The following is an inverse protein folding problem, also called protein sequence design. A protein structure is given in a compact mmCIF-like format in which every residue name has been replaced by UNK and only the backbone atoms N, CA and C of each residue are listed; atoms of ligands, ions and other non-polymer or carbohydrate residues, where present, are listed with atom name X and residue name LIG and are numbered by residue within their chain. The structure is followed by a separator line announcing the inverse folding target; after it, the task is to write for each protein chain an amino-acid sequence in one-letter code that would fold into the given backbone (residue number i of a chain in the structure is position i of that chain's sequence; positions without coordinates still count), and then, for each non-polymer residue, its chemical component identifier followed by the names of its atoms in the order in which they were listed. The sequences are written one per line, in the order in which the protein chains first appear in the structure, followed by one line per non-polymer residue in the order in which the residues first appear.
data_IF_141984733490
#
_entry.id   IF_141984733490
#
_cell.length_a   1.000
_cell.length_b   1.000
_cell.length_c   1.000
_cell.angle_alpha   90.00
_cell.angle_beta   90.00
_cell.angle_gamma   90.00
#
_symmetry.space_group_name_H-M   'P 1'
#
loop_
_entity.id
_entity.type
_entity.pdbx_description
1 polymer ?
#
# COMPACT_ATOMS: atom_id res chain seq x y z
N UNK A 1 -17.46 -39.56 -20.25
CA UNK A 1 -18.15 -38.45 -19.66
C UNK A 1 -18.33 -38.49 -18.23
N UNK A 2 -16.57 -38.46 -17.59
CA UNK A 2 -16.83 -38.19 -16.01
C UNK A 2 -16.35 -37.23 -15.43
N UNK A 3 -16.90 -35.75 -15.60
CA UNK A 3 -16.17 -34.39 -14.42
C UNK A 3 -16.10 -34.33 -13.16
N UNK A 4 -15.07 -35.48 -12.72
CA UNK A 4 -14.42 -35.48 -11.50
C UNK A 4 -14.52 -33.53 -10.46
N UNK A 5 -15.30 -33.82 -9.57
CA UNK A 5 -15.23 -32.41 -9.04
C UNK A 5 -14.35 -31.50 -8.46
N UNK A 6 -13.92 -30.64 -8.84
CA UNK A 6 -13.38 -29.30 -7.76
C UNK A 6 -13.99 -29.53 -6.88
N UNK A 7 -13.78 -30.03 -5.73
CA UNK A 7 -14.23 -29.36 -4.46
C UNK A 7 -12.73 -28.99 -4.28
N UNK A 8 -12.79 -27.66 -4.28
CA UNK A 8 -11.55 -26.50 -3.95
C UNK A 8 -12.43 -26.50 -2.17
N UNK A 9 -12.33 -27.56 -1.24
CA UNK A 9 -12.65 -27.39 -0.03
C UNK A 9 -11.79 -26.05 0.28
N UNK A 10 -12.86 -24.49 0.30
CA UNK A 10 -12.45 -23.46 1.11
C UNK A 10 -11.68 -24.11 2.68
N UNK A 11 -10.20 -24.01 2.68
CA UNK A 11 -10.06 -24.72 4.03
C UNK A 11 -10.18 -23.49 5.06
N UNK A 12 -11.11 -23.91 6.15
CA UNK A 12 -11.46 -22.72 7.37
C UNK A 12 -10.17 -22.15 8.04
N UNK A 13 -9.59 -22.84 7.81
CA UNK A 13 -8.72 -23.08 9.38
C UNK A 13 -7.18 -22.27 9.01
N UNK A 14 -7.04 -21.62 7.95
CA UNK A 14 -5.75 -20.84 7.56
C UNK A 14 -5.85 -19.32 8.68
N UNK A 15 -5.15 -19.31 9.78
CA UNK A 15 -5.17 -18.53 10.53
C UNK A 15 -4.27 -17.43 9.70
N UNK A 16 -5.17 -15.98 9.24
CA UNK A 16 -4.18 -14.83 8.88
C UNK A 16 -3.34 -14.37 9.86
N UNK A 17 -1.87 -14.52 9.76
CA UNK A 17 -0.76 -13.48 10.33
C UNK A 17 -0.58 -12.27 9.52
N UNK A 18 -1.03 -11.03 10.09
CA UNK A 18 -0.65 -9.76 9.96
C UNK A 18 0.93 -10.03 9.31
N UNK A 19 1.21 -9.31 8.13
CA UNK A 19 3.19 -8.90 7.94
C UNK A 19 3.46 -8.11 8.67
N UNK A 20 4.98 -8.24 8.58
CA UNK A 20 5.54 -6.87 9.43
C UNK A 20 6.21 -6.37 8.78
N UNK A 21 5.46 -5.86 7.56
CA UNK A 21 6.08 -4.96 6.58
C UNK A 21 4.99 -4.55 5.47
N UNK A 22 4.43 -3.42 5.21
CA UNK A 22 3.80 -3.00 4.40
C UNK A 22 3.87 -2.05 3.45
N UNK A 23 4.01 -2.09 2.09
CA UNK A 23 5.03 -0.87 1.17
C UNK A 23 3.13 -0.86 0.05
N UNK A 24 3.10 0.19 -0.20
CA UNK A 24 2.21 1.14 -1.20
C UNK A 24 2.74 1.98 -2.03
N UNK A 25 2.70 2.11 -2.83
CA UNK A 25 3.26 2.67 -4.31
C UNK A 25 1.97 3.18 -5.33
N UNK A 26 2.56 4.50 -5.35
CA UNK A 26 1.62 5.62 -6.52
C UNK A 26 2.86 6.35 -7.07
N UNK A 27 2.12 5.87 -7.89
CA UNK A 27 2.52 6.89 -9.56
C UNK A 27 2.07 7.99 -9.70
N UNK A 28 2.72 9.32 -9.84
CA UNK A 28 2.23 10.52 -10.09
C UNK A 28 2.27 11.32 -11.38
N UNK A 29 1.26 11.60 -12.27
CA UNK A 29 1.42 12.03 -13.44
C UNK A 29 2.66 13.11 -13.17
N UNK A 30 3.35 13.75 -14.66
CA UNK A 30 4.39 15.33 -14.42
C UNK A 30 3.61 15.86 -14.50
N UNK A 31 1.98 16.38 -14.27
CA UNK A 31 1.43 17.74 -14.63
C UNK A 31 1.29 17.61 -12.75
N UNK A 32 0.71 16.74 -12.12
CA UNK A 32 0.40 16.21 -10.97
C UNK A 32 1.51 17.00 -9.91
N UNK A 33 2.63 16.54 -10.36
CA UNK A 33 4.37 16.44 -9.34
C UNK A 33 4.68 17.80 -9.78
N UNK A 34 4.40 18.79 -10.71
CA UNK A 34 4.45 20.55 -10.51
C UNK A 34 4.90 21.32 -9.14
N UNK A 35 3.71 21.08 -8.87
CA UNK A 35 4.34 21.64 -7.01
C UNK A 35 5.58 21.41 -6.49
N UNK A 36 5.70 20.05 -6.54
CA UNK A 36 6.66 19.34 -6.07
C UNK A 36 8.21 19.79 -6.64
N UNK A 37 7.98 19.55 -8.16
CA UNK A 37 9.16 19.72 -8.69
C UNK A 37 8.97 20.58 -9.84
N UNK A 38 9.21 21.49 -10.33
CA UNK A 38 9.16 22.77 -11.22
C UNK A 38 9.50 22.52 -12.49
N UNK A 39 10.44 21.35 -12.59
CA UNK A 39 11.60 21.08 -13.64
C UNK A 39 11.30 19.44 -14.04
N UNK A 40 10.53 18.84 -13.38
CA UNK A 40 10.89 17.38 -13.61
C UNK A 40 10.02 16.81 -14.85
N UNK A 41 9.05 17.33 -15.38
CA UNK A 41 8.52 17.05 -16.47
C UNK A 41 8.26 15.37 -16.07
N UNK A 42 8.31 14.87 -15.90
CA UNK A 42 8.80 13.37 -15.78
C UNK A 42 7.79 12.85 -14.36
N UNK A 43 6.67 11.42 -14.54
CA UNK A 43 6.65 11.03 -13.08
C UNK A 43 7.15 10.24 -12.24
N UNK A 44 6.57 11.19 -11.12
CA UNK A 44 7.41 10.46 -9.96
C UNK A 44 6.82 9.12 -9.39
N UNK A 45 7.46 8.55 -8.18
CA UNK A 45 6.87 7.52 -7.75
C UNK A 45 7.17 7.85 -6.10
N UNK A 46 6.05 7.83 -5.31
CA UNK A 46 5.61 8.08 -3.74
C UNK A 46 5.34 6.72 -3.28
N UNK A 47 6.52 6.31 -2.46
CA UNK A 47 6.35 4.79 -1.33
C UNK A 47 5.41 5.38 0.01
N UNK A 48 4.65 4.48 0.88
CA UNK A 48 4.86 5.01 2.10
C UNK A 48 4.61 3.24 2.38
N UNK A 49 5.68 3.68 3.33
CA UNK A 49 6.30 2.07 4.10
C UNK A 49 5.99 2.10 5.71
N UNK A 50 5.46 1.08 5.85
CA UNK A 50 4.96 0.59 7.37
C UNK A 50 5.79 -0.33 7.78
N UNK A 51 6.28 -0.57 9.22
CA UNK A 51 7.21 -1.36 9.48
C UNK A 51 6.48 -1.50 10.70
N UNK A 52 6.83 -2.83 11.47
CA UNK A 52 6.30 -3.02 12.64
C UNK A 52 8.11 -3.44 13.63
N UNK A 53 7.99 -2.57 14.35
CA UNK A 53 9.71 -2.46 14.95
C UNK A 53 9.51 -3.37 16.23
N UNK A 54 8.51 -4.33 16.82
CA UNK A 54 8.11 -5.51 17.88
C UNK A 54 7.23 -4.25 18.60
N UNK A 55 7.82 -3.24 19.56
CA UNK A 55 7.17 -2.19 19.81
C UNK A 55 5.77 -1.21 19.60
N UNK A 56 6.34 -0.81 18.22
CA UNK A 56 5.14 -0.34 17.51
C UNK A 56 4.91 -0.49 16.48
N UNK A 57 4.71 0.19 15.55
CA UNK A 57 4.32 0.57 14.04
C UNK A 57 5.26 1.63 13.73
N UNK A 58 5.92 1.33 12.79
CA UNK A 58 6.97 3.04 12.04
C UNK A 58 6.11 3.34 10.33
N UNK A 59 6.27 4.65 10.23
CA UNK A 59 5.72 4.65 9.07
C UNK A 59 6.55 5.27 8.63
N UNK A 60 7.06 5.67 7.03
CA UNK A 60 8.16 6.01 6.04
C UNK A 60 7.48 6.55 4.68
N UNK A 61 7.75 7.98 4.39
CA UNK A 61 7.30 8.09 2.66
C UNK A 61 8.53 8.62 1.99
N UNK A 62 8.97 7.53 1.42
CA UNK A 62 9.82 8.03 0.13
C UNK A 62 9.37 8.67 -1.46
N UNK A 63 10.27 9.43 -1.26
CA UNK A 63 9.66 10.32 -3.06
C UNK A 63 11.23 9.42 -3.80
N UNK A 64 10.62 9.35 -4.52
CA UNK A 64 11.35 9.18 -6.14
C UNK A 64 11.52 9.50 -7.25
N UNK A 65 12.06 10.32 -7.86
CA UNK A 65 12.00 11.31 -9.00
C UNK A 65 12.88 10.53 -10.17
N UNK A 66 13.20 9.35 -10.06
CA UNK A 66 13.82 8.62 -11.04
C UNK A 66 15.40 9.09 -11.05
N UNK A 67 15.95 10.34 -10.54
CA UNK A 67 16.86 11.02 -10.16
C UNK A 67 17.80 10.88 -8.58
N UNK A 68 16.94 10.72 -7.68
CA UNK A 68 16.96 10.88 -6.47
C UNK A 68 15.99 10.01 -5.86
N UNK A 69 16.48 9.53 -4.72
CA UNK A 69 15.64 8.50 -3.40
C UNK A 69 15.53 9.43 -2.49
N UNK A 70 14.65 9.96 -2.00
CA UNK A 70 14.83 10.74 -0.77
C UNK A 70 13.47 10.09 0.71
N UNK A 71 13.39 10.19 1.83
CA UNK A 71 12.91 9.60 2.71
C UNK A 71 12.00 11.34 3.17
N UNK A 72 10.90 11.58 2.97
CA UNK A 72 10.42 13.06 3.00
C UNK A 72 9.78 12.97 4.32
N UNK A 73 9.19 11.70 5.03
CA UNK A 73 8.62 11.71 6.04
C UNK A 73 9.39 10.37 7.16
N UNK A 74 9.48 10.46 7.96
CA UNK A 74 10.80 9.92 9.00
C UNK A 74 9.88 9.34 10.10
N UNK A 75 9.69 7.88 10.16
CA UNK A 75 9.74 7.00 11.49
C UNK A 75 8.42 8.08 12.18
N UNK A 76 7.48 8.00 11.80
CA UNK A 76 6.35 8.31 12.64
C UNK A 76 5.92 7.36 13.13
N UNK A 77 5.65 7.13 14.74
CA UNK A 77 4.60 6.06 15.09
C UNK A 77 3.59 6.45 14.56
N UNK A 78 2.94 5.17 14.42
CA UNK A 78 1.47 5.19 13.74
C UNK A 78 0.74 3.53 14.18
N UNK A 79 -0.49 4.38 14.74
CA UNK A 79 -0.95 2.60 14.60
C UNK A 79 -1.80 1.56 13.55
N UNK A 80 -1.76 1.05 13.76
CA UNK A 80 -2.28 -0.11 12.20
C UNK A 80 -2.94 -1.06 12.80
N UNK A 81 -4.44 -1.09 12.03
CA UNK A 81 -4.98 -1.77 12.11
C UNK A 81 -5.13 -2.91 11.28
N UNK A 82 -5.35 -4.04 10.81
CA UNK A 82 -5.86 -5.03 10.28
C UNK A 82 -6.95 -6.15 10.61
N UNK A 83 -7.64 -5.79 8.88
CA UNK A 83 -9.04 -6.87 9.45
C UNK A 83 -9.16 -7.41 8.28
N UNK A 84 -9.04 -8.45 8.46
CA UNK A 84 -9.42 -9.77 7.22
C UNK A 84 -10.68 -9.84 7.21
N UNK A 85 -11.01 -9.82 5.65
CA UNK A 85 -12.41 -10.24 5.27
C UNK A 85 -12.52 -11.88 4.54
N UNK A 86 -12.21 -12.91 5.34
CA UNK A 86 -11.84 -14.10 5.20
C UNK A 86 -12.81 -14.79 4.07
N UNK A 87 -14.27 -14.45 4.01
CA UNK A 87 -14.95 -14.53 3.14
C UNK A 87 -14.63 -14.10 1.82
N UNK A 88 -14.24 -13.46 1.49
CA UNK A 88 -13.57 -13.06 0.20
C UNK A 88 -12.02 -12.67 0.26
N UNK A 89 -11.50 -13.45 0.68
CA UNK A 89 -10.16 -13.46 0.80
C UNK A 89 -9.09 -12.09 0.34
N UNK A 90 -10.01 -10.73 1.48
CA UNK A 90 -9.19 -9.73 1.44
C UNK A 90 -9.02 -9.53 2.81
N UNK A 91 -7.98 -8.30 2.59
CA UNK A 91 -7.49 -7.52 4.26
C UNK A 91 -7.50 -6.46 4.20
N UNK A 92 -8.10 -5.42 4.87
CA UNK A 92 -7.92 -4.17 4.88
C UNK A 92 -7.29 -3.46 6.18
N UNK A 93 -6.20 -2.57 5.66
CA UNK A 93 -5.30 -1.94 5.95
C UNK A 93 -5.50 -0.70 6.49
N UNK A 94 -5.44 -0.20 7.37
CA UNK A 94 -5.82 1.17 8.30
C UNK A 94 -4.56 1.53 9.01
N UNK A 95 -3.89 2.86 8.54
CA UNK A 95 -2.93 2.80 9.02
C UNK A 95 -3.22 4.55 9.79
N UNK A 96 -3.65 5.61 10.55
CA UNK A 96 -4.09 6.32 10.46
C UNK A 96 -2.83 7.66 10.69
N UNK A 97 -2.55 8.34 10.41
CA UNK A 97 -3.55 9.16 9.76
C UNK A 97 -3.22 8.81 7.91
N UNK A 98 -2.35 7.98 7.88
CA UNK A 98 -1.18 7.97 6.23
C UNK A 98 -2.28 6.63 5.28
N UNK A 99 -2.88 6.02 5.24
CA UNK A 99 -3.01 4.79 4.26
C UNK A 99 -4.71 4.05 5.31
N UNK A 100 -5.56 3.97 4.36
CA UNK A 100 -6.44 3.26 4.10
C UNK A 100 -6.36 2.38 2.78
N UNK A 101 -6.44 0.61 2.70
CA UNK A 101 -5.82 0.13 1.95
C UNK A 101 -6.65 -1.28 2.07
N UNK A 102 -7.42 -1.64 0.62
CA UNK A 102 -8.03 -3.35 0.68
C UNK A 102 -7.19 -4.21 -0.48
N UNK A 103 -6.65 -5.33 0.52
CA UNK A 103 -5.60 -5.81 -0.84
C UNK A 103 -6.22 -7.37 -1.24
N UNK A 104 -6.08 -7.47 -1.78
CA UNK A 104 -6.70 -9.56 -2.00
C UNK A 104 -5.74 -9.96 -2.10
N UNK A 105 -5.98 -10.95 -1.60
CA UNK A 105 -4.75 -12.40 -0.76
C UNK A 105 -4.59 -13.71 -1.33
N UNK A 106 -6.36 -13.40 -2.08
CA UNK A 106 -6.56 -15.06 -2.46
C UNK A 106 -5.32 -15.89 -3.56
N UNK A 107 -4.92 -15.23 -4.52
CA UNK A 107 -4.28 -15.41 -5.45
C UNK A 107 -2.39 -16.04 -4.94
N UNK A 108 -2.43 -16.16 -4.15
CA UNK A 108 -0.62 -16.11 -3.62
C UNK A 108 0.22 -15.04 -3.78
N UNK A 109 -0.31 -14.06 -4.34
CA UNK A 109 -0.27 -12.63 -4.45
C UNK A 109 -0.80 -11.71 -3.79
N UNK A 110 0.20 -10.52 -3.64
CA UNK A 110 -1.01 -9.56 -2.47
C UNK A 110 -1.14 -8.81 -4.14
N UNK A 111 -2.71 -8.35 -4.48
CA UNK A 111 -2.81 -7.46 -5.31
C UNK A 111 -3.76 -6.20 -4.37
N UNK A 112 -3.28 -5.09 -5.20
CA UNK A 112 -4.23 -3.96 -4.51
C UNK A 112 -5.52 -3.70 -4.86
N UNK A 113 -6.34 -3.74 -4.26
CA UNK A 113 -7.81 -3.37 -5.07
C UNK A 113 -8.51 -1.83 -4.76
N UNK A 114 -7.69 -1.14 -3.45
CA UNK A 114 -7.87 0.12 -3.23
C UNK A 114 -6.86 0.63 -2.48
N UNK A 115 -6.43 1.81 -2.72
CA UNK A 115 -5.49 3.00 -1.49
C UNK A 115 -6.33 4.04 -1.39
N UNK A 116 -6.49 4.73 -0.04
CA UNK A 116 -6.32 6.07 -0.41
C UNK A 116 -5.60 6.46 0.94
N UNK A 117 -4.96 7.38 0.93
CA UNK A 117 -3.86 8.01 1.37
C UNK A 117 -3.79 9.74 1.41
N UNK A 118 -4.19 10.31 2.93
CA UNK A 118 -3.73 11.75 2.92
C UNK A 118 -2.41 12.22 2.50
N UNK A 119 -1.13 11.84 2.95
CA UNK A 119 0.07 11.50 2.33
C UNK A 119 0.21 12.77 1.25
N UNK A 120 -0.58 12.48 0.14
CA UNK A 120 -0.33 13.16 -0.94
C UNK A 120 -0.63 14.59 -0.93
N UNK A 121 -1.87 14.76 0.28
CA UNK A 121 -1.77 16.81 0.32
C UNK A 121 -1.20 16.61 1.11
N UNK A 122 -0.46 16.05 1.96
CA UNK A 122 0.87 16.32 3.11
C UNK A 122 2.02 17.06 2.09
N UNK A 123 2.03 16.34 0.80
CA UNK A 123 3.29 16.62 0.17
C UNK A 123 2.93 18.23 -0.57
N UNK A 124 1.58 18.35 -0.51
CA UNK A 124 1.62 19.82 -1.38
C UNK A 124 0.62 18.78 -3.15
N UNK A 125 0.58 17.99 -3.43
CA UNK A 125 -0.26 17.34 -4.30
C UNK A 125 -1.46 17.16 -4.30
N UNK A 126 -2.17 18.42 -4.28
CA UNK A 126 -4.02 18.61 -4.30
C UNK A 126 -4.61 18.44 -5.73
N UNK A 127 -4.87 17.69 -6.04
CA UNK A 127 -5.58 17.61 -7.45
C UNK A 127 -5.09 17.42 -8.49
N UNK A 128 -4.70 16.14 -8.73
CA UNK A 128 -4.44 15.28 -9.48
C UNK A 128 -4.51 14.04 -10.16
N UNK A 129 -4.59 13.21 -11.00
CA UNK A 129 -4.38 12.11 -10.97
C UNK A 129 -3.28 11.22 -10.73
N UNK A 130 -3.61 10.15 -9.92
CA UNK A 130 -2.13 9.44 -9.38
C UNK A 130 -2.86 8.34 -9.53
N UNK A 131 -2.22 7.41 -9.90
CA UNK A 131 -2.33 5.89 -10.26
C UNK A 131 -1.75 4.78 -8.86
N UNK A 132 -2.33 4.21 -8.13
CA UNK A 132 -1.63 3.36 -7.14
C UNK A 132 -1.19 1.73 -8.50
N UNK A 133 0.58 1.91 -8.39
CA UNK A 133 1.12 0.72 -8.85
C UNK A 133 1.23 -0.49 -8.28
N UNK A 134 0.77 -0.85 -7.08
CA UNK A 134 0.67 -1.92 -6.36
C UNK A 134 0.69 -1.64 -4.89
N UNK A 135 1.19 -3.19 -4.14
CA UNK A 135 1.39 -2.95 -2.54
C UNK A 135 2.00 -4.08 -2.65
N UNK A 136 2.95 -4.25 -1.47
CA UNK A 136 3.81 -5.17 -1.34
C UNK A 136 3.48 -5.54 0.52
N UNK A 137 3.20 -6.94 0.31
CA UNK A 137 3.39 -7.42 1.86
C UNK A 137 4.55 -8.47 2.49
N UNK A 138 5.42 -8.09 3.02
CA UNK A 138 6.27 -9.06 4.06
C UNK A 138 6.54 -9.48 5.66
N UNK A 139 6.75 -10.43 5.28
CA UNK A 139 6.97 -11.05 6.93
C UNK A 139 8.26 -10.84 7.22
#
# INVERSE_FOLDING_TARGET
MTRAGAQNVRDPGHAWTPPRQAAVRWRIGAAAARPLFRTTGRTIQIELRLRDTGDEWRAEVWLDTGEEIRCVLRETGVTVRWTPDTGRGLVHIDADPFLHATIDVSGGTAALVYASTPVLGTLGLCGGRYEVEGAELKR
#
